data_IF_195956903172
#
_entry.id   IF_195956903172
#
_cell.length_a   1.000
_cell.length_b   1.000
_cell.length_c   1.000
_cell.angle_alpha   90.00
_cell.angle_beta   90.00
_cell.angle_gamma   90.00
#
_symmetry.space_group_name_H-M   'P 1'
#
loop_
_entity.id
_entity.type
_entity.pdbx_description
1 polymer ?
#
# COMPACT_ATOMS: atom_id res chain seq x y z
N UNK A 1 5.73 -18.86 43.19
CA UNK A 1 6.46 -18.34 42.16
C UNK A 1 6.07 -19.09 40.88
N UNK A 2 5.71 -20.48 40.89
CA UNK A 2 4.97 -21.37 39.94
C UNK A 2 3.57 -20.33 39.19
N UNK A 3 3.07 -19.91 39.95
CA UNK A 3 1.53 -19.19 39.39
C UNK A 3 1.70 -18.03 38.91
N UNK A 4 2.68 -17.39 39.30
CA UNK A 4 3.21 -15.85 38.78
C UNK A 4 4.03 -16.07 37.06
N UNK A 5 4.65 -17.26 37.20
CA UNK A 5 5.01 -17.50 35.76
C UNK A 5 4.40 -17.96 34.59
N UNK A 6 2.95 -18.84 35.25
CA UNK A 6 2.06 -19.66 34.60
C UNK A 6 1.40 -17.97 33.98
N UNK A 7 0.84 -17.11 34.71
CA UNK A 7 0.62 -15.73 34.54
C UNK A 7 0.83 -15.01 33.33
N UNK A 8 2.13 -14.83 33.61
CA UNK A 8 3.10 -14.12 32.79
C UNK A 8 3.92 -14.97 31.06
N UNK A 9 3.65 -16.39 31.51
CA UNK A 9 3.61 -17.25 29.91
C UNK A 9 2.26 -16.94 29.45
N UNK A 10 0.94 -17.10 30.23
CA UNK A 10 -0.31 -16.97 29.55
C UNK A 10 -0.59 -15.43 28.88
N UNK A 11 -0.01 -14.39 29.28
CA UNK A 11 0.05 -13.18 28.94
C UNK A 11 0.81 -12.76 27.29
N UNK A 12 1.97 -13.82 27.92
CA UNK A 12 2.58 -13.68 26.45
C UNK A 12 2.60 -14.16 25.43
N UNK A 13 1.75 -15.34 25.52
CA UNK A 13 1.39 -16.08 24.41
C UNK A 13 0.32 -15.54 23.89
N UNK A 14 -0.51 -14.57 24.70
CA UNK A 14 -1.85 -14.33 24.21
C UNK A 14 -1.55 -12.75 23.31
N UNK A 15 -0.72 -11.96 23.81
CA UNK A 15 0.02 -11.04 22.93
C UNK A 15 0.80 -11.65 21.85
N UNK A 16 1.74 -12.70 21.51
CA UNK A 16 2.09 -13.03 20.24
C UNK A 16 1.31 -13.93 19.48
N UNK A 17 0.06 -14.13 20.14
CA UNK A 17 -1.03 -14.30 19.29
C UNK A 17 -1.91 -13.48 18.51
N UNK A 18 -2.45 -12.67 18.96
CA UNK A 18 -3.00 -11.47 18.43
C UNK A 18 -1.49 -10.58 17.42
N UNK A 19 -0.16 -10.26 17.83
CA UNK A 19 0.48 -10.12 17.01
C UNK A 19 0.72 -10.93 15.46
N UNK A 20 0.65 -12.48 15.63
CA UNK A 20 0.53 -13.19 14.30
C UNK A 20 -0.57 -13.24 13.70
N UNK A 21 -1.89 -13.20 14.41
CA UNK A 21 -3.45 -12.46 13.86
C UNK A 21 -3.50 -11.36 12.73
N UNK A 22 -3.10 -10.71 13.59
CA UNK A 22 -2.61 -9.45 12.82
C UNK A 22 -2.03 -9.16 11.83
N UNK A 23 -0.79 -9.69 11.79
CA UNK A 23 0.94 -9.74 10.74
C UNK A 23 -0.14 -10.89 9.54
N UNK A 24 -0.53 -11.75 10.14
CA UNK A 24 -1.68 -13.28 8.99
C UNK A 24 -2.36 -12.29 8.08
N UNK A 25 -3.57 -11.70 8.81
CA UNK A 25 -4.24 -10.63 7.98
C UNK A 25 -3.75 -9.39 6.79
N UNK A 26 -2.80 -8.98 7.78
CA UNK A 26 -2.13 -7.98 6.72
C UNK A 26 -1.22 -8.87 5.36
N UNK A 27 -0.69 -10.01 5.64
CA UNK A 27 0.04 -10.78 4.27
C UNK A 27 -1.00 -11.26 3.15
N UNK A 28 -2.04 -12.39 3.84
CA UNK A 28 -3.13 -12.47 3.63
C UNK A 28 -3.85 -11.70 2.25
N UNK A 29 -4.35 -10.62 3.06
CA UNK A 29 -4.83 -9.64 2.34
C UNK A 29 -3.72 -8.36 1.76
N UNK A 30 -2.81 -8.51 1.75
CA UNK A 30 -1.50 -7.73 1.36
C UNK A 30 -1.57 -7.67 -0.21
N UNK A 31 -2.31 -8.44 -1.18
CA UNK A 31 -2.38 -8.27 -2.54
C UNK A 31 -3.95 -7.28 -2.83
N UNK A 32 -4.69 -7.50 -1.73
CA UNK A 32 -5.67 -6.91 -1.64
C UNK A 32 -5.66 -5.43 -1.47
N UNK A 33 -4.36 -5.46 -0.20
CA UNK A 33 -4.32 -3.28 -0.23
C UNK A 33 -3.26 -3.20 -1.44
N UNK A 34 -2.44 -3.74 -1.74
CA UNK A 34 -1.76 -3.39 -3.13
C UNK A 34 -2.47 -3.01 -4.74
N UNK A 35 -3.87 -3.72 -4.95
CA UNK A 35 -4.37 -3.65 -5.43
C UNK A 35 -5.43 -2.13 -5.90
N UNK A 36 -5.84 -2.00 -3.99
CA UNK A 36 -6.57 -0.85 -3.73
C UNK A 36 -5.35 0.62 -3.98
N UNK A 37 -4.49 0.13 -3.55
CA UNK A 37 -3.22 1.11 -3.91
C UNK A 37 -3.28 1.52 -5.30
N UNK A 38 -3.73 0.40 -6.10
CA UNK A 38 -3.50 0.66 -8.00
C UNK A 38 -4.41 1.32 -8.15
N UNK A 39 -5.82 1.31 -7.31
CA UNK A 39 -7.07 1.59 -7.61
C UNK A 39 -7.15 3.36 -7.33
N UNK A 40 -6.02 3.69 -6.20
CA UNK A 40 -6.03 4.86 -5.13
C UNK A 40 -5.64 5.46 -6.46
N UNK A 41 -4.42 5.00 -6.47
CA UNK A 41 -3.41 5.51 -8.44
C UNK A 41 -4.15 6.09 -9.76
N UNK A 42 -5.33 5.06 -9.83
CA UNK A 42 -6.42 5.78 -10.85
C UNK A 42 -6.96 6.96 -10.13
N UNK A 43 -7.05 7.32 -9.33
CA UNK A 43 -8.33 8.37 -9.05
C UNK A 43 -7.20 9.56 -9.23
N UNK A 44 -5.82 9.43 -9.19
CA UNK A 44 -5.13 11.04 -9.64
C UNK A 44 -5.32 11.48 -10.96
N UNK A 45 -5.07 13.07 -11.16
CA UNK A 45 -5.36 13.30 -12.85
C UNK A 45 -4.30 13.24 -13.30
N UNK A 46 -3.23 12.51 -13.44
CA UNK A 46 -2.31 11.36 -14.23
C UNK A 46 -3.15 10.03 -14.45
N UNK A 47 -3.07 9.80 -13.08
CA UNK A 47 -4.15 8.18 -13.20
C UNK A 47 -5.25 8.06 -14.08
N UNK A 48 -6.29 9.17 -13.75
CA UNK A 48 -7.60 9.46 -14.37
C UNK A 48 -7.76 9.13 -16.27
N UNK A 49 -6.20 10.29 -16.96
CA UNK A 49 -5.68 10.69 -18.25
C UNK A 49 -5.21 9.58 -18.85
N UNK A 50 -4.66 8.41 -17.62
CA UNK A 50 -3.78 7.60 -18.48
C UNK A 50 -4.91 6.65 -18.41
N UNK A 51 -6.08 5.96 -17.79
CA UNK A 51 -6.99 5.11 -18.22
C UNK A 51 -8.14 5.34 -19.27
N UNK A 52 -8.01 6.84 -19.10
CA UNK A 52 -8.80 7.29 -20.35
C UNK A 52 -8.29 6.86 -21.58
N UNK A 53 -7.12 7.17 -21.99
CA UNK A 53 -6.22 7.02 -23.09
C UNK A 53 -5.92 5.77 -23.39
N UNK A 54 -5.96 4.71 -21.75
CA UNK A 54 -5.33 2.91 -22.56
C UNK A 54 -3.86 2.53 -22.06
N UNK A 55 -3.50 4.03 -21.49
CA UNK A 55 -1.83 3.64 -21.10
C UNK A 55 -1.22 4.15 -19.98
N UNK A 56 -0.10 3.42 -19.68
CA UNK A 56 -0.19 3.32 -18.48
C UNK A 56 0.25 5.21 -17.71
N UNK A 57 0.32 4.56 -16.37
CA UNK A 57 0.62 6.08 -15.79
C UNK A 57 1.83 6.61 -15.70
N UNK A 58 2.83 5.87 -15.95
CA UNK A 58 4.35 6.50 -16.07
C UNK A 58 4.07 7.38 -17.36
N UNK A 59 3.47 6.80 -18.58
CA UNK A 59 3.46 7.35 -19.86
C UNK A 59 3.25 8.84 -20.00
N UNK A 60 1.94 8.87 -19.20
CA UNK A 60 0.71 10.41 -18.80
C UNK A 60 2.18 11.26 -18.16
N UNK A 61 2.51 10.99 -16.81
CA UNK A 61 3.18 11.90 -16.37
C UNK A 61 4.77 12.29 -16.73
N UNK A 62 5.43 11.04 -17.62
CA UNK A 62 6.63 11.65 -18.40
C UNK A 62 6.14 12.50 -19.46
N UNK A 63 5.16 12.30 -20.26
CA UNK A 63 4.75 12.97 -21.41
C UNK A 63 4.44 14.67 -20.17
N UNK A 64 3.85 14.98 -19.21
CA UNK A 64 3.80 16.10 -18.77
C UNK A 64 5.28 16.80 -18.35
N UNK A 65 5.79 15.73 -17.52
CA UNK A 65 7.04 16.16 -17.20
C UNK A 65 7.90 16.87 -18.53
N UNK A 66 8.01 16.26 -19.51
CA UNK A 66 8.91 16.62 -21.08
C UNK A 66 8.26 18.10 -21.42
N UNK A 67 6.68 18.28 -21.59
CA UNK A 67 6.14 19.30 -22.20
C UNK A 67 6.28 20.54 -21.08
N UNK A 68 6.44 20.43 -19.55
CA UNK A 68 6.63 20.92 -18.81
C UNK A 68 8.30 21.77 -19.01
N UNK A 69 9.62 20.81 -19.22
CA UNK A 69 10.65 21.23 -18.94
C UNK A 69 10.38 22.22 -20.56
N UNK A 70 9.77 21.47 -21.50
CA UNK A 70 10.07 22.34 -23.05
C UNK A 70 9.35 24.08 -22.83
N UNK A 71 8.53 23.99 -21.80
CA UNK A 71 7.61 25.33 -21.83
C UNK A 71 8.30 26.14 -20.91
N UNK A 72 8.59 25.63 -19.67
CA UNK A 72 9.51 26.84 -18.77
C UNK A 72 11.11 26.40 -19.73
N UNK A 73 11.37 26.34 -20.69
CA UNK A 73 12.88 26.51 -21.10
C UNK A 73 12.87 27.83 -22.22
N UNK A 74 11.33 28.16 -22.17
CA UNK A 74 11.61 29.59 -22.88
C UNK A 74 11.10 30.72 -22.15
#
# INVERSE_FOLDING_TARGET
MEILFEVLSVIWITISSLFEGIFAMIIENLPLFMEMKQVLGMFTPAGMIALYLGVPTIVVSVGIAVIKKFVHSR
#
